data_IF_617479644954
#
_entry.id   IF_617479644954
#
_cell.length_a   1.000
_cell.length_b   1.000
_cell.length_c   1.000
_cell.angle_alpha   90.00
_cell.angle_beta   90.00
_cell.angle_gamma   90.00
#
_symmetry.space_group_name_H-M   'P 1'
#
loop_
_entity.id
_entity.type
_entity.pdbx_description
1 polymer ?
#
# COMPACT_ATOMS: atom_id res chain seq x y z
N UNK A 1 37.70 -43.84 19.97
CA UNK A 1 38.72 -42.18 19.73
C UNK A 1 37.75 -41.66 18.10
N UNK A 2 36.40 -41.89 17.62
CA UNK A 2 35.99 -41.82 16.80
C UNK A 2 34.47 -41.28 17.09
N UNK A 3 33.58 -41.51 17.84
CA UNK A 3 32.77 -40.88 17.80
C UNK A 3 32.19 -39.68 18.40
N UNK A 4 33.10 -39.09 19.73
CA UNK A 4 33.10 -37.96 20.25
C UNK A 4 33.57 -36.66 19.37
N UNK A 5 34.62 -36.55 18.61
CA UNK A 5 34.76 -35.98 17.79
C UNK A 5 34.28 -35.71 16.75
N UNK A 6 32.97 -36.70 15.86
CA UNK A 6 32.44 -36.31 14.84
C UNK A 6 31.22 -35.45 16.31
N UNK A 7 30.89 -36.24 16.34
CA UNK A 7 29.71 -35.11 17.29
C UNK A 7 30.08 -33.83 18.03
N UNK A 8 30.95 -33.93 18.05
CA UNK A 8 31.56 -31.83 18.62
C UNK A 8 31.77 -31.35 17.19
N UNK A 9 32.05 -31.93 16.26
CA UNK A 9 32.13 -31.10 15.08
C UNK A 9 31.08 -31.07 14.63
N UNK A 10 29.88 -31.64 14.66
CA UNK A 10 28.35 -31.70 14.07
C UNK A 10 27.62 -29.98 15.16
N UNK A 11 27.88 -30.58 16.24
CA UNK A 11 27.63 -29.12 17.15
C UNK A 11 28.15 -28.18 17.07
N UNK A 12 29.00 -28.27 16.90
CA UNK A 12 29.80 -26.69 16.47
C UNK A 12 29.22 -26.26 15.15
N UNK A 13 29.36 -26.99 13.79
CA UNK A 13 28.91 -26.66 12.56
C UNK A 13 27.34 -26.12 12.69
N UNK A 14 26.59 -26.91 13.76
CA UNK A 14 24.74 -26.52 13.68
C UNK A 14 25.12 -24.68 14.54
N UNK A 15 25.78 -24.76 15.53
CA UNK A 15 26.06 -23.48 16.70
C UNK A 15 26.68 -22.49 15.69
N UNK A 16 27.36 -22.66 14.45
CA UNK A 16 28.27 -21.29 13.66
C UNK A 16 27.23 -21.75 12.66
N UNK A 17 26.17 -22.42 12.17
CA UNK A 17 25.19 -22.15 11.16
C UNK A 17 23.87 -21.65 11.74
N UNK A 18 23.97 -21.27 13.03
CA UNK A 18 22.62 -20.67 13.61
C UNK A 18 22.25 -19.10 13.53
N UNK A 19 21.53 -18.89 12.53
CA UNK A 19 21.03 -17.37 12.08
C UNK A 19 20.46 -17.21 13.08
N UNK A 20 20.68 -15.61 13.73
CA UNK A 20 19.83 -14.76 14.89
C UNK A 20 18.24 -14.95 14.12
N UNK A 21 17.46 -15.56 14.64
CA UNK A 21 16.25 -15.11 14.39
C UNK A 21 15.64 -13.74 15.11
N UNK A 22 15.35 -12.69 14.10
CA UNK A 22 14.65 -11.48 14.60
C UNK A 22 13.50 -11.52 14.61
N UNK A 23 13.09 -10.93 15.71
CA UNK A 23 11.26 -11.14 15.51
C UNK A 23 10.69 -10.69 14.65
N UNK A 24 9.43 -10.69 14.16
CA UNK A 24 8.62 -9.57 13.23
C UNK A 24 8.70 -8.01 13.87
N UNK A 25 8.65 -7.89 14.88
CA UNK A 25 8.63 -6.46 15.90
C UNK A 25 10.18 -5.96 15.57
N UNK A 26 11.52 -6.40 15.59
CA UNK A 26 12.80 -5.89 15.45
C UNK A 26 12.74 -6.05 13.71
N UNK A 27 12.19 -6.70 13.05
CA UNK A 27 12.69 -6.88 11.39
C UNK A 27 11.36 -5.21 11.37
N UNK A 28 11.14 -4.88 12.06
CA UNK A 28 10.05 -3.95 11.79
C UNK A 28 10.28 -2.10 12.52
N UNK A 29 11.25 -2.43 13.05
CA UNK A 29 11.88 -1.44 14.13
C UNK A 29 12.99 -0.25 13.27
N UNK A 30 13.57 -1.56 12.53
CA UNK A 30 14.52 -1.05 12.02
C UNK A 30 14.46 -0.16 10.44
N UNK A 31 12.64 -0.30 9.71
CA UNK A 31 12.20 0.45 8.92
C UNK A 31 11.24 1.39 9.18
N UNK A 32 11.42 2.07 10.34
CA UNK A 32 10.31 3.06 10.79
C UNK A 32 11.36 4.19 10.98
N UNK A 33 12.51 4.45 11.56
CA UNK A 33 13.06 4.93 11.82
C UNK A 33 13.68 5.79 9.64
N UNK A 34 13.68 4.94 8.68
CA UNK A 34 14.12 5.73 7.52
C UNK A 34 12.80 6.34 7.35
N UNK A 35 12.72 7.68 7.82
CA UNK A 35 11.76 8.59 7.48
C UNK A 35 12.40 9.50 6.28
N UNK A 36 13.49 9.00 5.55
CA UNK A 36 13.89 9.51 4.50
C UNK A 36 13.72 8.77 3.18
N UNK A 37 12.95 8.04 3.31
CA UNK A 37 12.85 6.98 1.90
C UNK A 37 11.76 8.12 0.97
N UNK A 38 12.32 9.29 1.05
CA UNK A 38 12.10 10.56 0.06
C UNK A 38 11.60 9.88 -1.20
N UNK A 39 9.87 9.62 -1.68
CA UNK A 39 9.35 9.16 -3.17
C UNK A 39 10.38 10.13 -3.96
N UNK A 40 11.35 9.78 -5.03
CA UNK A 40 11.73 10.18 -5.68
C UNK A 40 10.94 10.10 -7.32
N UNK A 41 10.75 11.22 -7.25
CA UNK A 41 9.70 11.06 -8.42
C UNK A 41 10.66 11.69 -9.63
N UNK A 42 10.92 10.86 -10.48
CA UNK A 42 11.85 10.79 -11.51
C UNK A 42 11.41 11.45 -12.80
N UNK A 43 10.31 11.71 -12.39
CA UNK A 43 9.51 12.45 -13.36
C UNK A 43 8.97 13.96 -13.53
N UNK A 44 9.87 14.99 -13.05
CA UNK A 44 8.87 16.31 -12.71
C UNK A 44 7.89 16.39 -14.05
N UNK A 45 7.02 16.34 -13.79
CA UNK A 45 5.71 17.11 -14.64
C UNK A 45 5.75 18.52 -14.56
N UNK A 46 6.01 19.58 -15.64
CA UNK A 46 6.45 20.83 -15.92
C UNK A 46 5.09 21.45 -15.36
N UNK A 47 4.92 22.73 -14.36
CA UNK A 47 3.58 23.48 -14.15
C UNK A 47 2.81 23.03 -14.98
N UNK A 48 2.44 23.41 -16.52
CA UNK A 48 1.90 22.96 -17.62
C UNK A 48 1.01 22.02 -17.38
N UNK A 49 1.61 21.08 -17.33
CA UNK A 49 1.08 19.58 -17.50
C UNK A 49 0.58 19.68 -16.22
N UNK A 50 0.97 19.69 -14.82
CA UNK A 50 0.10 19.62 -13.58
C UNK A 50 -0.77 20.11 -13.79
N UNK A 51 -1.23 21.49 -14.34
CA UNK A 51 -2.94 22.41 -14.43
C UNK A 51 -3.72 21.22 -15.24
N UNK A 52 -2.91 21.33 -16.53
CA UNK A 52 -3.39 20.21 -17.34
C UNK A 52 -4.41 19.22 -16.75
N UNK A 53 -3.56 17.95 -16.13
CA UNK A 53 -4.44 17.19 -15.58
C UNK A 53 -5.09 17.31 -14.72
N UNK A 54 -4.68 18.49 -14.29
CA UNK A 54 -5.31 18.59 -12.76
C UNK A 54 -6.91 19.10 -13.40
N UNK A 55 -7.06 20.15 -14.65
CA UNK A 55 -7.67 20.51 -15.29
C UNK A 55 -8.67 19.36 -16.03
N UNK A 56 -8.25 18.44 -16.21
CA UNK A 56 -9.08 16.71 -17.57
C UNK A 56 -9.77 16.03 -15.83
N UNK A 57 -9.27 15.79 -14.65
CA UNK A 57 -9.51 15.20 -13.49
C UNK A 57 -10.59 15.96 -12.99
N UNK A 58 -10.71 17.06 -12.89
CA UNK A 58 -12.22 17.83 -12.48
C UNK A 58 -12.69 18.13 -13.19
N UNK A 59 -13.21 17.86 -14.76
CA UNK A 59 -13.84 17.91 -16.04
C UNK A 59 -14.55 16.42 -15.90
N UNK A 60 -13.77 15.52 -15.62
CA UNK A 60 -14.07 14.32 -16.06
C UNK A 60 -15.03 13.38 -14.17
N UNK A 61 -14.87 14.59 -13.42
CA UNK A 61 -15.09 14.83 -11.72
C UNK A 61 -16.68 15.29 -11.79
N UNK A 62 -16.65 16.39 -12.60
CA UNK A 62 -17.93 16.78 -12.90
C UNK A 62 -18.71 16.21 -13.73
N UNK A 63 -18.63 16.18 -14.90
CA UNK A 63 -19.60 14.90 -15.62
C UNK A 63 -19.99 13.29 -14.55
N UNK A 64 -19.05 12.79 -13.98
CA UNK A 64 -19.62 12.31 -13.31
C UNK A 64 -20.29 12.10 -12.06
N UNK A 65 -20.19 13.42 -11.49
CA UNK A 65 -20.96 13.96 -10.25
C UNK A 65 -22.24 14.40 -10.80
N UNK A 66 -22.59 15.17 -12.06
CA UNK A 66 -23.72 15.02 -12.53
C UNK A 66 -24.68 13.94 -12.91
N UNK A 67 -23.90 13.08 -13.40
CA UNK A 67 -24.69 11.66 -13.63
C UNK A 67 -25.41 10.73 -12.28
N UNK A 68 -24.21 10.96 -11.62
CA UNK A 68 -24.84 10.52 -9.79
C UNK A 68 -25.68 10.84 -9.33
N UNK A 69 -26.04 12.36 -9.80
CA UNK A 69 -27.03 12.89 -8.70
C UNK A 69 -28.42 13.12 -10.10
N UNK A 70 -28.26 13.12 -10.90
CA UNK A 70 -29.31 12.15 -11.80
C UNK A 70 -30.09 10.77 -11.67
N UNK A 71 -28.80 9.94 -11.62
CA UNK A 71 -29.28 8.61 -11.25
C UNK A 71 -29.92 8.59 -9.67
N UNK A 72 -29.19 9.40 -8.88
CA UNK A 72 -29.76 9.38 -7.27
C UNK A 72 -31.04 9.79 -7.19
N UNK A 73 -31.39 11.24 -7.91
CA UNK A 73 -32.66 11.74 -8.00
C UNK A 73 -33.75 11.08 -8.79
N UNK A 74 -33.65 10.40 -9.71
CA UNK A 74 -34.71 8.86 -10.12
C UNK A 74 -34.88 8.16 -8.82
N UNK A 75 -33.60 7.10 -8.34
CA UNK A 75 -33.87 6.73 -7.61
C UNK A 75 -34.77 7.04 -6.37
N UNK A 76 -34.60 8.50 -6.03
CA UNK A 76 -35.14 8.68 -4.70
C UNK A 76 -36.88 8.94 -5.21
N UNK A 77 -36.89 9.65 -6.53
CA UNK A 77 -38.84 9.52 -6.78
C UNK A 77 -38.95 8.36 -7.51
N UNK A 78 -38.86 7.29 -7.37
CA UNK A 78 -38.88 6.12 -7.63
C UNK A 78 -39.53 5.13 -6.27
N UNK A 79 -38.50 5.56 -5.24
CA UNK A 79 -38.78 4.85 -3.98
C UNK A 79 -39.71 5.72 -3.27
N UNK A 80 -39.80 7.15 -3.43
CA UNK A 80 -41.55 7.98 -3.04
C UNK A 80 -42.17 7.60 -3.69
N UNK A 81 -42.83 7.46 -4.90
CA UNK A 81 -43.71 6.96 -5.65
C UNK A 81 -44.12 5.56 -5.23
N UNK A 82 -43.17 4.62 -4.72
CA UNK A 82 -43.73 2.90 -4.61
C UNK A 82 -43.85 2.92 -2.97
N UNK A 83 -43.81 4.01 -1.77
CA UNK A 83 -44.13 4.11 -0.63
C UNK A 83 -45.69 5.21 -0.69
N UNK A 84 -45.81 6.23 -1.60
CA UNK A 84 -47.24 6.74 -1.68
C UNK A 84 -48.23 5.98 -2.12
N UNK A 85 -47.80 4.80 -3.38
CA UNK A 85 -48.97 3.98 -3.68
C UNK A 85 -48.83 2.63 -3.45
#
# INVERSE_FOLDING_TARGET
MSFGGAVSAMITSLKNNKRNRVSAFEKIEGYETDTNTKLHFDKSASQQQLNEIKNKIQKENQRTLIKRIIFFILSLTTLAYLIYF
#
